data_IF_264309374666
#
_entry.id   IF_264309374666
#
_cell.length_a   1.000
_cell.length_b   1.000
_cell.length_c   1.000
_cell.angle_alpha   90.00
_cell.angle_beta   90.00
_cell.angle_gamma   90.00
#
_symmetry.space_group_name_H-M   'P 1'
#
loop_
_entity.id
_entity.type
_entity.pdbx_description
1 polymer ?
#
# COMPACT_ATOMS: atom_id res chain seq x y z
N UNK A 1 14.07 5.99 6.71
CA UNK A 1 13.39 5.43 5.47
C UNK A 1 12.46 4.46 5.38
N UNK A 2 12.81 2.83 5.91
CA UNK A 2 12.20 1.91 6.86
C UNK A 2 11.21 1.90 7.41
N UNK A 3 11.02 3.25 8.23
CA UNK A 3 9.52 3.02 8.79
C UNK A 3 8.99 3.99 8.25
N UNK A 4 8.84 4.59 7.17
CA UNK A 4 7.55 5.04 6.15
C UNK A 4 6.96 3.95 5.76
N UNK A 5 7.82 2.83 5.31
CA UNK A 5 7.64 1.71 4.43
C UNK A 5 6.99 0.96 5.20
N UNK A 6 7.06 0.98 6.66
CA UNK A 6 6.32 -0.08 7.38
C UNK A 6 4.87 0.24 7.83
N UNK A 7 4.72 1.51 7.83
CA UNK A 7 3.85 2.26 7.78
C UNK A 7 2.65 2.40 6.96
N UNK A 8 3.31 2.28 5.93
CA UNK A 8 2.39 1.46 4.20
C UNK A 8 1.90 0.76 4.51
N UNK A 9 2.58 -0.23 4.89
CA UNK A 9 2.08 -1.86 5.15
C UNK A 9 1.06 -1.98 6.56
N UNK A 10 1.36 -1.75 7.59
CA UNK A 10 0.40 -1.38 8.51
C UNK A 10 -1.42 -0.33 8.00
N UNK A 11 -1.20 0.69 7.28
CA UNK A 11 -2.33 1.18 6.45
C UNK A 11 -2.91 0.37 5.84
N UNK A 12 -2.25 -0.49 4.39
CA UNK A 12 -2.75 -1.35 4.12
C UNK A 12 -3.41 -2.81 4.50
N UNK A 13 -2.69 -3.17 5.57
CA UNK A 13 -3.45 -4.22 6.60
C UNK A 13 -4.87 -3.62 6.91
N UNK A 14 -4.81 -2.86 7.66
CA UNK A 14 -6.08 -2.08 8.49
C UNK A 14 -7.22 -2.21 7.40
N UNK A 15 -6.96 -1.75 6.33
CA UNK A 15 -7.35 -1.20 5.32
C UNK A 15 -8.35 -2.30 4.72
N UNK A 16 -7.46 -3.63 4.43
CA UNK A 16 -8.15 -4.95 3.72
C UNK A 16 -8.79 -5.21 5.34
N UNK A 17 -8.54 -5.49 6.41
CA UNK A 17 -9.14 -5.71 7.73
C UNK A 17 -10.65 -5.33 7.85
N UNK A 18 -10.77 -3.92 7.58
CA UNK A 18 -12.31 -3.08 7.70
C UNK A 18 -12.47 -3.72 6.43
N UNK A 19 -12.28 -3.72 5.11
CA UNK A 19 -12.76 -4.32 4.16
C UNK A 19 -13.58 -5.78 4.27
N UNK A 20 -12.68 -6.63 5.30
CA UNK A 20 -13.07 -7.90 5.31
C UNK A 20 -14.24 -8.20 6.27
N UNK A 21 -14.39 -6.87 7.10
CA UNK A 21 -15.34 -7.14 7.93
C UNK A 21 -16.69 -6.52 7.91
N UNK A 22 -16.39 -5.33 7.16
CA UNK A 22 -17.49 -4.52 6.66
C UNK A 22 -18.24 -4.69 5.29
N UNK A 23 -17.85 -5.55 4.33
CA UNK A 23 -18.21 -5.45 3.15
C UNK A 23 -19.07 -7.22 2.80
N UNK A 24 -20.18 -7.04 2.95
CA UNK A 24 -21.00 -8.21 2.34
C UNK A 24 -20.86 -7.88 0.54
N UNK A 25 -20.46 -8.62 -0.04
CA UNK A 25 -20.15 -8.50 -1.50
C UNK A 25 -21.37 -7.79 -2.15
N UNK A 26 -20.75 -6.92 -2.95
CA UNK A 26 -21.60 -6.27 -4.08
C UNK A 26 -21.91 -4.43 -3.79
N UNK A 27 -21.22 -4.25 -2.37
CA UNK A 27 -21.55 -2.93 -2.19
C UNK A 27 -20.84 -2.14 -2.60
N UNK A 28 -20.79 -0.49 -2.85
CA UNK A 28 -19.97 0.49 -2.94
C UNK A 28 -18.83 0.56 -2.38
N UNK A 29 -18.59 0.52 -0.66
CA UNK A 29 -17.45 0.44 -0.14
C UNK A 29 -16.38 -0.68 -0.57
N UNK A 30 -16.98 -2.04 -1.31
CA UNK A 30 -15.96 -2.64 -1.53
C UNK A 30 -15.25 -1.97 -2.80
N UNK A 31 -15.52 -1.12 -4.05
CA UNK A 31 -15.18 -0.40 -4.61
C UNK A 31 -14.02 0.61 -4.24
N UNK A 32 -14.68 1.08 -3.43
CA UNK A 32 -13.63 2.06 -2.82
C UNK A 32 -12.46 1.59 -2.02
N UNK A 33 -12.41 0.42 -1.36
CA UNK A 33 -11.69 -0.28 -0.79
C UNK A 33 -10.30 -0.78 -1.32
N UNK A 34 -11.35 -1.24 -2.90
CA UNK A 34 -9.87 -1.66 -3.89
C UNK A 34 -9.32 -1.08 -4.75
N UNK A 35 -10.13 0.58 -4.61
CA UNK A 35 -9.15 1.34 -5.21
C UNK A 35 -7.89 1.94 -4.15
N UNK A 36 -8.69 2.43 -3.33
CA UNK A 36 -7.87 2.46 -1.84
C UNK A 36 -6.49 1.23 -1.57
N UNK A 37 -6.57 0.03 -1.72
CA UNK A 37 -5.22 -0.54 -1.75
C UNK A 37 -4.45 -0.50 -2.62
N UNK A 38 -5.44 -0.19 -3.92
CA UNK A 38 -4.64 -0.57 -5.11
C UNK A 38 -3.77 1.52 -5.21
N UNK A 39 -4.10 1.99 -4.66
CA UNK A 39 -3.82 3.52 -4.38
C UNK A 39 -1.98 3.65 -3.10
N UNK A 40 -2.10 2.27 -2.39
CA UNK A 40 -1.34 2.18 -1.58
C UNK A 40 -0.09 1.64 -2.13
N UNK A 41 -0.82 0.88 -3.17
CA UNK A 41 0.47 -0.22 -3.48
C UNK A 41 1.15 0.72 -4.49
N UNK A 42 0.62 1.95 -5.70
CA UNK A 42 1.36 2.89 -6.35
C UNK A 42 2.48 3.29 -5.40
N UNK A 43 1.94 3.78 -4.09
CA UNK A 43 2.71 4.20 -3.42
C UNK A 43 3.73 3.62 -2.98
N UNK A 44 3.59 2.78 -3.01
CA UNK A 44 4.88 1.99 -2.09
C UNK A 44 5.75 1.31 -3.27
N UNK A 45 5.10 0.83 -4.65
CA UNK A 45 5.99 1.07 -5.64
C UNK A 45 6.96 1.90 -6.22
N UNK A 46 6.53 3.21 -5.99
CA UNK A 46 6.85 4.30 -6.44
C UNK A 46 8.30 4.57 -5.12
N UNK A 47 7.93 4.32 -4.33
CA UNK A 47 8.94 4.50 -3.27
C UNK A 47 9.98 3.45 -2.97
N UNK A 48 9.51 2.47 -3.21
CA UNK A 48 10.57 1.33 -3.55
C UNK A 48 11.57 1.15 -4.80
N UNK A 49 11.16 1.76 -5.70
CA UNK A 49 11.93 1.84 -6.95
C UNK A 49 13.12 3.06 -6.53
N UNK A 50 12.21 3.94 -5.94
CA UNK A 50 13.50 4.97 -5.33
C UNK A 50 14.45 4.54 -4.44
N UNK A 51 14.39 3.74 -3.84
CA UNK A 51 14.92 2.99 -2.45
C UNK A 51 16.23 2.27 -3.48
N UNK A 52 15.95 1.26 -4.74
CA UNK A 52 16.23 0.44 -5.53
C UNK A 52 17.34 1.77 -6.17
N UNK A 53 17.24 2.45 -6.84
CA UNK A 53 17.74 3.22 -7.57
C UNK A 53 19.02 3.46 -6.16
N UNK A 54 18.65 4.30 -4.99
CA UNK A 54 19.45 4.75 -4.35
C UNK A 54 20.41 3.93 -3.64
N UNK A 55 20.17 2.60 -3.97
CA UNK A 55 21.06 1.52 -2.93
C UNK A 55 22.09 1.09 -4.31
N UNK A 56 21.65 1.13 -5.47
CA UNK A 56 22.21 0.95 -7.00
C UNK A 56 23.31 1.50 -6.82
N UNK A 57 22.86 3.26 -6.75
CA UNK A 57 23.77 4.72 -6.35
C UNK A 57 25.00 4.14 -6.02
N UNK A 58 24.88 3.84 -4.02
CA UNK A 58 25.25 3.78 -3.33
C UNK A 58 26.69 2.23 -3.64
N UNK A 59 26.15 1.68 -4.69
CA UNK A 59 27.12 0.46 -4.81
C UNK A 59 27.81 0.46 -6.03
N UNK A 60 28.06 1.33 -7.01
CA UNK A 60 28.51 2.09 -8.06
C UNK A 60 29.46 2.92 -7.26
#
# INVERSE_FOLDING_TARGET
MFIKFGLLCILLVISSMITMYWTHEGTWPNRLFKSFSLSIIIVFLYHYLRFLIDLNKKRS
#
